data_IF_214790931425
#
_entry.id   IF_214790931425
#
_cell.length_a   1.000
_cell.length_b   1.000
_cell.length_c   1.000
_cell.angle_alpha   90.00
_cell.angle_beta   90.00
_cell.angle_gamma   90.00
#
_symmetry.space_group_name_H-M   'P 1'
#
loop_
_entity.id
_entity.type
_entity.pdbx_description
1 polymer ?
#
# COMPACT_ATOMS: atom_id res chain seq x y z
N UNK A 1 -6.55 13.65 3.30
CA UNK A 1 -7.89 13.56 2.42
C UNK A 1 -8.86 13.23 3.44
N UNK A 2 -9.87 13.87 3.27
CA UNK A 2 -10.59 13.43 4.76
C UNK A 2 -12.43 12.40 3.83
N UNK A 3 -12.68 11.75 3.88
CA UNK A 3 -14.09 10.28 3.36
C UNK A 3 -14.53 10.43 4.57
N UNK A 4 -15.98 10.87 4.32
CA UNK A 4 -17.13 10.79 5.22
C UNK A 4 -17.65 9.65 5.31
N UNK A 5 -17.54 8.76 4.74
CA UNK A 5 -18.01 7.39 5.03
C UNK A 5 -17.25 6.47 5.70
N UNK A 6 -16.59 6.83 5.93
CA UNK A 6 -15.21 6.19 6.72
C UNK A 6 -15.04 6.83 8.33
N UNK A 7 -16.32 7.71 9.04
CA UNK A 7 -16.24 8.39 10.08
C UNK A 7 -16.65 6.88 11.27
N UNK A 8 -16.19 7.02 12.05
CA UNK A 8 -16.51 5.48 12.96
C UNK A 8 -16.15 4.09 12.74
N UNK A 9 -15.06 4.47 11.20
CA UNK A 9 -14.61 2.98 10.73
C UNK A 9 -13.31 2.88 11.63
N UNK A 10 -13.17 1.45 11.04
CA UNK A 10 -11.95 0.30 11.84
C UNK A 10 -10.92 0.82 10.70
N UNK A 11 -10.15 1.28 11.03
CA UNK A 11 -8.83 0.84 9.60
C UNK A 11 -7.91 0.31 9.77
N UNK A 12 -7.75 -0.80 9.24
CA UNK A 12 -6.35 -1.18 9.39
C UNK A 12 -4.68 -0.71 8.52
N UNK A 13 -4.12 0.08 8.88
CA UNK A 13 -2.92 0.41 7.81
C UNK A 13 -1.39 -0.13 8.11
N UNK A 14 -1.07 -1.11 7.41
CA UNK A 14 -0.72 -1.78 7.25
C UNK A 14 0.69 -1.63 6.15
N UNK A 15 1.83 -1.66 6.93
CA UNK A 15 3.04 -1.45 6.20
C UNK A 15 4.55 -2.48 6.32
N UNK A 16 5.21 -2.71 5.76
CA UNK A 16 6.21 -3.24 5.79
C UNK A 16 6.89 -3.74 6.72
N UNK A 17 6.63 -3.44 7.82
CA UNK A 17 7.67 -3.40 9.47
C UNK A 17 7.03 -4.44 10.13
N UNK A 18 7.55 -5.15 11.40
CA UNK A 18 7.94 -6.25 11.98
C UNK A 18 6.28 -6.35 12.29
N UNK A 19 5.73 -5.06 12.56
CA UNK A 19 3.83 -5.13 13.16
C UNK A 19 3.19 -5.77 12.17
N UNK A 20 3.62 -5.36 10.54
CA UNK A 20 2.82 -6.90 10.14
C UNK A 20 2.15 -8.26 10.82
N UNK A 21 2.94 -8.60 11.59
CA UNK A 21 2.48 -9.99 11.72
C UNK A 21 1.25 -9.70 12.94
N UNK A 22 1.41 -8.34 13.57
CA UNK A 22 0.11 -8.54 14.23
C UNK A 22 -1.29 -8.01 13.50
N UNK A 23 -0.89 -7.45 12.28
CA UNK A 23 -2.03 -7.43 11.42
C UNK A 23 -3.29 -9.21 11.20
N UNK A 24 -2.01 -9.60 10.41
CA UNK A 24 -2.22 -11.06 10.40
C UNK A 24 -2.62 -11.60 11.29
N UNK A 25 -1.75 -11.70 12.40
CA UNK A 25 -2.87 -12.31 13.70
C UNK A 25 -4.00 -11.76 13.67
N UNK A 26 -4.40 -10.86 13.86
CA UNK A 26 -6.11 -10.11 14.13
C UNK A 26 -7.04 -10.86 13.05
N UNK A 27 -6.05 -10.64 11.87
CA UNK A 27 -6.82 -11.29 10.79
C UNK A 27 -7.10 -12.84 11.39
N UNK A 28 -6.30 -13.74 12.04
CA UNK A 28 -6.15 -15.10 12.37
C UNK A 28 -7.17 -15.74 12.84
N UNK A 29 -7.39 -14.91 14.05
CA UNK A 29 -8.38 -14.71 14.94
C UNK A 29 -9.95 -14.00 15.08
N UNK A 30 -10.18 -14.04 13.82
CA UNK A 30 -11.64 -13.59 13.40
C UNK A 30 -11.73 -12.22 13.44
N UNK A 31 -10.76 -11.07 13.53
CA UNK A 31 -11.01 -9.96 13.75
C UNK A 31 -11.08 -8.87 12.03
N UNK A 32 -12.14 -8.42 12.00
CA UNK A 32 -12.36 -7.51 10.43
C UNK A 32 -12.30 -6.68 10.83
N UNK A 33 -11.62 -5.50 9.86
CA UNK A 33 -11.76 -4.34 9.52
C UNK A 33 -12.89 -3.44 8.30
N UNK A 34 -13.29 -2.51 8.78
CA UNK A 34 -14.22 -1.82 7.80
C UNK A 34 -12.94 -1.50 6.15
N UNK A 35 -11.74 -1.51 6.45
CA UNK A 35 -11.08 -1.12 5.29
C UNK A 35 -9.43 -1.66 5.85
N UNK A 36 -8.91 -1.79 4.73
CA UNK A 36 -7.41 -2.19 4.90
C UNK A 36 -6.82 -1.34 3.54
N UNK A 37 -5.54 -0.45 4.31
CA UNK A 37 -4.52 0.49 3.63
C UNK A 37 -3.38 0.00 3.91
N UNK A 38 -2.73 -0.17 2.84
CA UNK A 38 -1.39 -0.98 2.21
C UNK A 38 -0.86 -0.06 2.12
N UNK A 39 0.34 -0.23 2.99
CA UNK A 39 1.83 1.20 1.79
C UNK A 39 2.87 0.50 1.28
N UNK A 40 3.38 1.22 0.58
CA UNK A 40 3.91 0.17 -0.49
C UNK A 40 3.99 -0.95 -0.69
N UNK A 41 4.71 -2.20 -0.88
CA UNK A 41 4.77 -2.94 -0.73
C UNK A 41 3.52 -4.09 -0.97
N UNK A 42 3.44 -3.60 0.65
CA UNK A 42 2.55 -4.41 1.93
C UNK A 42 0.85 -4.41 0.11
N UNK A 43 1.18 -3.74 -0.92
CA UNK A 43 -0.12 -3.40 -1.86
C UNK A 43 -0.01 -5.02 -2.65
N UNK A 44 0.96 -5.69 -2.57
CA UNK A 44 1.19 -6.69 -3.41
C UNK A 44 1.13 -8.43 -2.20
N UNK A 45 0.98 -8.15 -1.12
CA UNK A 45 0.94 -8.96 0.26
C UNK A 45 -0.13 -9.14 0.80
N UNK A 46 -0.53 -7.94 0.99
CA UNK A 46 -2.05 -7.96 2.30
C UNK A 46 -2.95 -9.07 1.53
N UNK A 47 -3.67 -9.60 2.20
CA UNK A 47 -5.02 -10.60 1.69
C UNK A 47 -6.22 -9.22 1.15
N UNK A 48 -6.61 -8.66 1.84
CA UNK A 48 -7.53 -7.04 1.48
C UNK A 48 -6.68 -5.79 1.52
N UNK A 49 -7.10 -5.27 0.42
CA UNK A 49 -6.35 -3.83 0.10
C UNK A 49 -7.29 -2.98 -0.33
N UNK A 50 -7.71 -1.94 0.19
CA UNK A 50 -9.00 -1.00 -0.33
C UNK A 50 -8.53 -0.43 -0.53
N UNK A 51 -7.10 0.87 -0.01
CA UNK A 51 -6.46 1.73 -0.99
C UNK A 51 -4.89 1.49 -0.81
N UNK A 52 -4.28 2.07 -0.96
CA UNK A 52 -2.67 1.50 -1.75
C UNK A 52 -2.01 3.10 -1.40
N UNK A 53 -1.35 3.28 -0.28
CA UNK A 53 -0.43 4.84 -0.64
C UNK A 53 1.51 4.02 -0.60
N UNK A 54 1.82 5.06 -1.61
CA UNK A 54 3.49 5.07 -2.07
C UNK A 54 3.93 6.32 -1.07
N UNK A 55 4.82 6.45 0.14
CA UNK A 55 5.52 7.11 0.54
C UNK A 55 6.62 7.44 0.09
N UNK A 56 7.04 6.83 -0.90
CA UNK A 56 8.37 7.04 -1.58
C UNK A 56 8.00 7.63 -3.25
N UNK A 57 8.81 8.31 -3.92
CA UNK A 57 8.53 8.77 -5.44
C UNK A 57 8.83 7.16 -6.08
N UNK A 58 7.76 7.07 -7.11
CA UNK A 58 8.07 5.99 -7.84
C UNK A 58 9.65 5.95 -8.34
N UNK A 59 10.13 7.23 -8.34
CA UNK A 59 11.45 6.68 -9.44
C UNK A 59 12.43 5.79 -8.28
N UNK A 60 12.62 6.36 -7.24
CA UNK A 60 12.81 5.41 -5.88
C UNK A 60 13.02 4.28 -6.56
N UNK A 61 11.99 3.63 -6.81
CA UNK A 61 11.72 1.89 -7.16
C UNK A 61 12.41 1.75 -8.57
N UNK A 62 11.87 2.66 -9.11
CA UNK A 62 11.75 2.32 -11.01
C UNK A 62 13.49 2.49 -11.23
N UNK A 63 14.18 3.40 -10.53
CA UNK A 63 15.45 4.20 -11.35
C UNK A 63 16.62 3.73 -10.25
N UNK A 64 16.29 2.97 -9.31
CA UNK A 64 17.27 2.81 -8.49
C UNK A 64 16.66 1.36 -7.89
N UNK A 65 18.04 1.04 -6.69
CA UNK A 65 17.33 -0.59 -6.20
C UNK A 65 17.86 -0.08 -4.73
N UNK A 66 17.53 0.73 -4.19
CA UNK A 66 17.73 1.49 -2.74
C UNK A 66 16.93 0.74 -1.89
N UNK A 67 15.72 -0.03 -2.54
CA UNK A 67 14.50 -0.52 -1.13
C UNK A 67 15.06 -1.88 -1.22
N UNK A 68 16.15 -2.28 -1.56
CA UNK A 68 16.50 -4.07 -1.07
C UNK A 68 15.46 -4.78 -2.03
N UNK A 69 15.10 -5.76 -1.62
CA UNK A 69 14.34 -6.60 -1.91
C UNK A 69 12.82 -6.03 -2.08
N UNK A 70 12.16 -4.74 -1.91
CA UNK A 70 11.38 -4.33 -1.52
C UNK A 70 10.60 -3.87 -3.48
N UNK A 71 12.35 -3.70 -3.41
CA UNK A 71 12.40 -2.99 -5.31
C UNK A 71 11.66 -3.68 -6.17
N UNK A 72 11.59 -4.89 -5.87
CA UNK A 72 11.16 -5.59 -7.38
C UNK A 72 9.67 -5.78 -7.04
N UNK A 73 9.13 -5.83 -5.39
CA UNK A 73 7.92 -5.91 -5.26
C UNK A 73 7.21 -4.50 -5.54
N UNK A 74 8.17 -3.72 -5.53
CA UNK A 74 7.02 -2.27 -5.63
C UNK A 74 6.81 -1.95 -7.21
N UNK A 75 8.09 -2.39 -8.08
CA UNK A 75 7.87 -2.53 -9.68
C UNK A 75 6.65 -3.01 -9.72
N UNK A 76 6.60 -4.30 -9.34
CA UNK A 76 5.54 -5.02 -9.61
C UNK A 76 4.07 -4.42 -9.29
N UNK A 77 3.92 -3.54 -8.04
CA UNK A 77 2.99 -3.11 -8.21
C UNK A 77 2.18 -1.95 -8.85
N UNK A 78 3.73 -1.44 -9.04
CA UNK A 78 3.36 -0.29 -10.01
C UNK A 78 2.97 -0.72 -11.22
N UNK A 79 3.59 -1.88 -11.97
CA UNK A 79 3.29 -2.24 -13.43
C UNK A 79 1.73 -2.61 -12.94
N UNK A 80 1.43 -4.02 -12.44
CA UNK A 80 -0.10 -4.23 -12.25
C UNK A 80 -0.86 -3.79 -11.41
N UNK A 81 -0.80 -3.09 -10.30
CA UNK A 81 -2.19 -2.58 -9.56
C UNK A 81 -2.81 -1.75 -10.11
N UNK A 82 -4.10 -2.19 -9.94
CA UNK A 82 -4.97 -1.61 -10.83
C UNK A 82 -5.07 -0.18 -10.60
N UNK A 83 -4.51 -0.09 -9.27
CA UNK A 83 -4.72 1.63 -8.87
C UNK A 83 -6.48 1.79 -7.87
N UNK A 84 -6.52 3.21 -7.55
CA UNK A 84 -5.34 4.20 -7.10
C UNK A 84 -4.34 3.93 -6.45
N UNK A 85 -3.36 3.99 -6.86
CA UNK A 85 -1.97 4.18 -5.48
C UNK A 85 -1.62 5.68 -5.11
N UNK A 86 -2.23 5.81 -3.82
CA UNK A 86 -1.74 7.26 -3.50
C UNK A 86 -0.92 8.12 -3.43
N UNK A 87 -0.26 9.10 -3.57
CA UNK A 87 1.43 9.45 -3.66
C UNK A 87 1.56 10.89 -3.75
N UNK A 88 2.75 11.15 -2.97
CA UNK A 88 3.03 12.77 -3.36
C UNK A 88 3.34 13.12 -4.36
N UNK A 89 3.71 12.10 -5.37
CA UNK A 89 4.90 12.87 -6.51
C UNK A 89 3.71 11.94 -7.47
N UNK A 90 3.33 12.72 -8.55
CA UNK A 90 3.24 11.90 -10.41
C UNK A 90 4.10 11.49 -11.08
N UNK A 91 4.40 10.46 -11.22
CA UNK A 91 5.15 10.16 -12.14
C UNK A 91 5.04 9.51 -13.58
N UNK A 92 4.82 10.24 -14.88
CA UNK A 92 4.03 9.41 -16.03
C UNK A 92 4.38 8.11 -16.74
N UNK A 93 5.58 7.80 -16.35
CA UNK A 93 5.19 6.07 -16.23
C UNK A 93 4.30 5.16 -15.80
N UNK A 94 3.28 5.97 -14.93
CA UNK A 94 3.15 4.95 -14.16
C UNK A 94 1.26 5.75 -13.92
N UNK A 95 0.30 5.12 -14.73
CA UNK A 95 -0.87 5.08 -14.96
C UNK A 95 -1.46 5.44 -13.83
N UNK A 96 -1.28 4.58 -12.95
CA UNK A 96 -2.17 4.36 -11.29
C UNK A 96 -2.55 4.78 -10.31
N UNK A 97 -0.85 5.74 -10.37
CA UNK A 97 -0.72 7.26 -9.36
C UNK A 97 -2.11 8.18 -9.30
N UNK A 98 -2.16 8.53 -8.29
CA UNK A 98 -3.37 9.76 -7.81
C UNK A 98 -1.91 10.73 -6.95
N UNK A 99 -2.11 11.97 -7.35
CA UNK A 99 -1.86 12.75 -6.43
C UNK A 99 -2.72 12.85 -5.21
#
# INVERSE_FOLDING_TARGET
MKIKELEGANIAIVAMGESQLDYHLAISHGNEFDEVWAINAMAGIARQVDRTFMLDPASRFLDTDDAGTQTGLMRKVLKEHPGPIYTCELDDRCKNLVE
#
